data_IF_042295530934
#
_entry.id   IF_042295530934
#
_cell.length_a   1.000
_cell.length_b   1.000
_cell.length_c   1.000
_cell.angle_alpha   90.00
_cell.angle_beta   90.00
_cell.angle_gamma   90.00
#
_symmetry.space_group_name_H-M   'P 1'
#
loop_
_entity.id
_entity.type
_entity.pdbx_description
1 polymer ?
#
# COMPACT_ATOMS: atom_id res chain seq x y z
N UNK A 1 -24.96 -10.06 10.58
CA UNK A 1 -24.59 -9.60 11.67
C UNK A 1 -24.17 -8.75 9.95
N UNK A 2 -24.36 -7.14 10.08
CA UNK A 2 -23.35 -6.37 9.19
C UNK A 2 -21.98 -6.05 9.91
N UNK A 3 -21.39 -6.84 8.58
CA UNK A 3 -19.89 -6.38 8.49
C UNK A 3 -19.07 -5.08 8.66
N UNK A 4 -18.45 -4.84 10.00
CA UNK A 4 -18.69 -3.48 10.16
C UNK A 4 -17.52 -3.09 9.03
N UNK A 5 -18.07 -2.09 8.61
CA UNK A 5 -17.33 -1.14 7.44
C UNK A 5 -15.75 -0.35 8.05
N UNK A 6 -14.56 -1.09 7.44
CA UNK A 6 -13.58 -0.74 8.04
C UNK A 6 -13.53 1.17 7.58
N UNK A 7 -13.17 2.06 8.75
CA UNK A 7 -13.25 3.30 9.03
C UNK A 7 -11.60 3.94 8.35
N UNK A 8 -11.02 2.87 8.07
CA UNK A 8 -9.71 3.02 7.47
C UNK A 8 -9.13 2.10 6.55
N UNK A 9 -8.17 2.09 5.94
CA UNK A 9 -7.52 1.46 4.93
C UNK A 9 -7.18 0.40 5.55
N UNK A 10 -7.36 -0.91 5.52
CA UNK A 10 -6.75 -2.16 6.34
C UNK A 10 -6.24 -3.63 5.40
N UNK A 11 -5.17 -4.23 5.49
CA UNK A 11 -5.11 -5.13 4.64
C UNK A 11 -6.03 -7.03 5.35
N UNK A 12 -6.46 -7.71 4.53
CA UNK A 12 -7.46 -8.39 5.21
C UNK A 12 -6.67 -9.90 4.36
N UNK A 13 -7.40 -11.00 4.64
CA UNK A 13 -6.79 -12.06 4.43
C UNK A 13 -5.34 -12.14 3.93
N UNK A 14 -4.63 -12.19 5.52
CA UNK A 14 -3.13 -12.44 5.50
C UNK A 14 -2.78 -10.92 4.54
N UNK A 15 -3.41 -10.09 4.17
CA UNK A 15 -3.04 -8.43 3.33
C UNK A 15 -2.59 -9.11 1.95
N UNK A 16 -3.72 -9.93 1.29
CA UNK A 16 -4.23 -10.30 0.12
C UNK A 16 -4.98 -9.47 -0.61
N UNK A 17 -5.92 -8.75 0.50
CA UNK A 17 -7.04 -8.18 0.06
C UNK A 17 -7.01 -6.77 0.77
N UNK A 18 -7.12 -5.66 -0.27
CA UNK A 18 -7.03 -3.81 0.73
C UNK A 18 -8.31 -4.12 0.64
N UNK A 19 -8.60 -3.66 1.91
CA UNK A 19 -10.08 -3.00 1.94
C UNK A 19 -9.55 -1.67 2.76
N UNK A 20 -10.98 -0.70 2.01
CA UNK A 20 -11.00 0.30 1.76
C UNK A 20 -11.90 1.00 2.57
N UNK A 21 -11.64 2.43 3.46
CA UNK A 21 -12.70 3.11 4.02
C UNK A 21 -14.32 2.97 3.75
N UNK A 22 -14.70 3.05 2.81
CA UNK A 22 -15.60 3.05 1.76
C UNK A 22 -16.46 1.41 2.16
N UNK A 23 -15.13 0.61 2.55
CA UNK A 23 -16.09 -0.79 2.68
C UNK A 23 -15.59 -1.69 1.16
N UNK A 24 -14.96 -1.28 0.23
CA UNK A 24 -14.38 -1.80 -0.86
C UNK A 24 -13.54 -2.64 -1.15
N UNK A 25 -13.23 -3.96 -1.44
CA UNK A 25 -12.20 -4.74 -1.40
C UNK A 25 -11.22 -4.99 -2.84
N UNK A 26 -10.22 -4.65 -3.13
CA UNK A 26 -9.27 -4.97 -3.74
C UNK A 26 -8.41 -5.98 -3.64
N UNK A 27 -8.23 -6.91 -4.68
CA UNK A 27 -7.51 -8.65 -4.40
C UNK A 27 -5.68 -7.46 -4.89
N UNK A 28 -5.03 -7.60 -4.21
CA UNK A 28 -3.17 -7.72 -4.33
C UNK A 28 -2.63 -8.66 -5.04
N UNK A 29 -1.91 -7.86 -5.96
CA UNK A 29 -0.89 -9.15 -5.92
C UNK A 29 0.21 -9.45 -5.31
N UNK A 30 1.20 -10.65 -5.44
CA UNK A 30 2.35 -10.86 -4.12
C UNK A 30 3.20 -9.01 -3.99
N UNK A 31 3.83 -8.56 -5.25
CA UNK A 31 4.55 -7.47 -5.47
C UNK A 31 3.47 -6.04 -4.70
N UNK A 32 2.34 -5.92 -4.85
CA UNK A 32 1.31 -5.22 -4.20
C UNK A 32 1.10 -5.07 -2.61
N UNK A 33 0.79 -6.45 -2.35
CA UNK A 33 1.22 -6.98 -1.06
C UNK A 33 2.19 -6.71 -0.13
N UNK A 34 3.29 -7.08 -0.86
CA UNK A 34 4.86 -6.23 0.11
C UNK A 34 4.56 -5.50 0.20
N UNK A 35 4.60 -4.10 -0.60
CA UNK A 35 5.00 -2.99 -0.43
C UNK A 35 3.89 -2.13 0.20
N UNK A 36 2.81 -2.69 0.77
CA UNK A 36 1.81 -2.44 0.67
C UNK A 36 1.67 -2.54 2.85
N UNK A 37 2.12 -3.79 2.75
CA UNK A 37 2.76 -4.50 4.57
C UNK A 37 3.24 -3.92 4.68
N UNK A 38 4.65 -3.63 4.05
CA UNK A 38 5.55 -2.93 4.94
C UNK A 38 5.41 -1.62 5.10
N UNK A 39 4.71 -0.64 3.96
CA UNK A 39 3.94 0.60 4.63
C UNK A 39 2.99 0.80 6.04
N UNK A 40 2.11 -0.01 5.90
CA UNK A 40 1.24 -0.45 7.08
C UNK A 40 1.69 -0.86 8.34
N UNK A 41 2.82 -1.23 8.41
CA UNK A 41 3.73 -2.10 9.41
C UNK A 41 4.25 -0.81 10.00
N UNK A 42 4.48 0.11 9.37
CA UNK A 42 5.03 1.54 9.95
C UNK A 42 4.04 2.82 9.98
N UNK A 43 2.98 2.87 10.58
CA UNK A 43 2.06 3.99 9.50
C UNK A 43 2.51 5.20 10.27
N UNK A 44 2.58 6.31 9.42
CA UNK A 44 3.46 7.98 9.89
C UNK A 44 4.67 7.46 9.77
N UNK A 45 5.39 6.50 9.24
CA UNK A 45 6.90 6.64 9.07
C UNK A 45 7.61 6.10 7.87
N UNK A 46 8.02 7.00 7.24
CA UNK A 46 8.80 7.01 5.90
C UNK A 46 9.35 5.40 5.70
N UNK A 47 9.63 4.75 4.73
CA UNK A 47 9.75 3.44 4.58
C UNK A 47 11.02 3.51 3.83
N UNK A 48 12.27 3.23 3.63
CA UNK A 48 13.35 3.56 2.38
C UNK A 48 12.67 2.61 1.15
N UNK A 49 13.36 2.81 0.14
CA UNK A 49 13.33 2.18 -1.27
C UNK A 49 13.40 0.66 -0.48
N UNK A 50 14.93 0.44 -0.39
CA UNK A 50 15.86 -0.93 -0.48
C UNK A 50 14.60 -1.83 0.95
N UNK A 51 14.33 -1.15 1.58
CA UNK A 51 13.12 -1.88 2.51
C UNK A 51 11.75 -2.16 2.09
N UNK A 52 11.19 -1.51 1.10
CA UNK A 52 10.08 -1.77 -0.18
C UNK A 52 10.32 -2.84 -1.00
N UNK A 53 11.78 -2.60 -1.50
CA UNK A 53 12.22 -3.40 -2.62
C UNK A 53 12.29 -4.66 -2.21
N UNK A 54 12.84 -5.01 -0.55
CA UNK A 54 13.03 -6.25 0.01
C UNK A 54 11.29 -7.20 0.47
N UNK A 55 10.74 -6.08 0.42
CA UNK A 55 9.42 -6.46 1.16
C UNK A 55 8.53 -7.11 -0.51
N UNK A 56 9.48 -6.66 -1.51
CA UNK A 56 8.14 -7.00 -2.51
C UNK A 56 8.81 -8.15 -3.29
N UNK A 57 10.36 -8.46 -3.08
CA UNK A 57 11.19 -9.47 -3.95
C UNK A 57 12.16 -9.82 -3.13
N UNK A 58 12.01 -11.55 -3.62
CA UNK A 58 13.08 -12.09 -3.11
C UNK A 58 14.99 -11.44 -3.64
N UNK A 59 14.56 -11.58 -4.61
CA UNK A 59 16.00 -10.63 -5.27
C UNK A 59 16.38 -9.02 -5.30
N UNK A 60 16.19 -8.71 -4.13
CA UNK A 60 16.55 -7.16 -3.83
C UNK A 60 17.79 -6.01 -4.90
N UNK A 61 18.63 -7.00 -4.58
CA UNK A 61 19.61 -6.51 -5.27
C UNK A 61 19.70 -6.25 -6.84
N UNK A 62 18.34 -6.96 -7.70
CA UNK A 62 18.61 -6.77 -9.23
C UNK A 62 17.15 -6.15 -9.23
N UNK A 63 16.83 -5.15 -7.94
CA UNK A 63 15.37 -5.10 -8.34
C UNK A 63 16.13 -3.40 -8.84
N UNK A 64 15.68 -2.79 -9.87
CA UNK A 64 15.45 -1.35 -10.19
C UNK A 64 14.38 -0.79 -10.20
N UNK A 65 14.87 0.34 -9.32
CA UNK A 65 13.84 1.32 -8.51
C UNK A 65 13.01 2.22 -9.58
N UNK A 66 13.00 1.87 -11.01
CA UNK A 66 11.96 2.48 -11.69
C UNK A 66 10.77 1.54 -11.38
N UNK A 67 11.13 0.23 -11.26
CA UNK A 67 9.97 -0.78 -11.42
C UNK A 67 9.03 -0.53 -9.89
N UNK A 68 10.03 -0.34 -8.95
CA UNK A 68 9.03 0.51 -7.15
C UNK A 68 7.98 1.41 -8.15
N UNK A 69 8.57 2.01 -8.87
CA UNK A 69 7.35 3.66 -9.29
C UNK A 69 6.66 2.93 -9.95
N UNK A 70 7.46 2.31 -11.38
CA UNK A 70 5.58 1.80 -11.79
C UNK A 70 4.80 0.91 -11.03
N UNK A 71 4.86 0.00 -10.19
CA UNK A 71 4.27 -0.58 -9.13
C UNK A 71 3.53 0.20 -8.59
N UNK A 72 3.96 1.30 -7.36
CA UNK A 72 2.99 1.96 -7.22
C UNK A 72 1.83 3.20 -8.01
N UNK A 73 2.67 3.50 -9.12
CA UNK A 73 1.49 4.07 -10.05
C UNK A 73 0.61 3.09 -10.49
N UNK A 74 0.81 2.08 -11.13
CA UNK A 74 0.19 0.82 -11.81
C UNK A 74 -1.06 0.48 -10.30
N UNK A 75 -0.80 0.42 -9.37
CA UNK A 75 -1.63 0.17 -7.77
C UNK A 75 -2.12 1.23 -7.60
N UNK A 76 -1.78 2.62 -7.56
CA UNK A 76 -2.64 3.79 -7.49
C UNK A 76 -4.00 3.95 -8.41
N UNK A 77 -3.26 3.31 -9.90
CA UNK A 77 -4.55 3.38 -10.69
C UNK A 77 -5.26 2.45 -10.62
N UNK A 78 -4.86 1.19 -10.33
CA UNK A 78 -5.81 -0.10 -10.09
C UNK A 78 -6.88 -0.01 -8.65
N UNK A 79 -6.35 0.92 -7.70
CA UNK A 79 -6.97 1.02 -6.57
C UNK A 79 -8.71 2.46 -6.91
N UNK A 80 -7.70 3.51 -7.57
CA UNK A 80 -8.44 4.11 -8.54
C UNK A 80 -9.52 3.68 -8.95
N UNK A 81 -9.39 3.21 -9.84
CA UNK A 81 -10.45 2.49 -10.61
C UNK A 81 -10.85 1.31 -10.10
N UNK A 82 -10.74 0.73 -8.94
CA UNK A 82 -11.31 -0.85 -8.58
C UNK A 82 -12.22 -0.28 -7.62
N UNK A 83 -11.55 0.77 -6.32
CA UNK A 83 -12.37 1.58 -5.06
C UNK A 83 -12.61 2.41 -5.71
N UNK A 84 -12.26 3.49 -6.16
CA UNK A 84 -12.82 4.91 -6.41
C UNK A 84 -12.06 5.48 -5.55
N UNK A 85 -11.14 5.47 -4.91
CA UNK A 85 -10.56 6.09 -4.10
C UNK A 85 -9.24 6.58 -4.36
N UNK A 86 -8.93 7.21 -4.02
CA UNK A 86 -6.62 7.31 -3.68
C UNK A 86 -6.11 6.88 -2.89
N UNK A 87 -4.77 6.15 -3.59
CA UNK A 87 -4.30 5.34 -2.43
C UNK A 87 -3.63 6.37 -1.82
N UNK A 88 -3.59 6.62 -0.14
CA UNK A 88 -3.02 7.11 0.85
C UNK A 88 -1.60 6.90 0.73
N UNK A 89 -0.57 7.21 -0.76
CA UNK A 89 0.32 6.68 -0.29
C UNK A 89 1.57 7.89 -0.47
N UNK A 90 2.36 8.53 0.03
CA UNK A 90 3.66 9.98 -0.61
C UNK A 90 4.72 9.43 -0.65
N UNK A 91 5.46 9.80 -2.06
CA UNK A 91 6.67 9.57 -2.09
C UNK A 91 7.50 10.35 -1.71
N UNK A 92 8.74 10.52 -0.59
CA UNK A 92 9.09 11.23 -0.47
C UNK A 92 11.04 11.19 -1.14
N UNK A 93 11.31 12.32 -1.67
CA UNK A 93 12.84 12.56 -2.54
C UNK A 93 13.56 12.03 -1.20
N UNK A 94 14.41 10.95 -1.96
CA UNK A 94 15.61 10.48 -1.02
C UNK A 94 15.46 9.68 0.34
N UNK A 95 13.83 9.93 1.35
CA UNK A 95 13.98 9.08 1.96
C UNK A 95 12.57 7.87 1.91
N UNK A 96 11.85 7.58 0.33
CA UNK A 96 11.18 6.51 0.30
C UNK A 96 9.95 6.87 0.19
N UNK A 97 9.41 5.90 0.88
CA UNK A 97 7.16 6.32 0.46
C UNK A 97 6.73 6.32 2.16
N UNK A 98 6.23 7.31 1.92
CA UNK A 98 4.92 7.44 3.58
C UNK A 98 3.23 6.97 3.27
N UNK A 99 2.97 6.10 4.14
CA UNK A 99 1.77 5.93 4.32
C UNK A 99 0.60 7.22 4.97
N UNK A 100 -0.04 8.14 4.24
CA UNK A 100 -0.49 9.09 4.45
C UNK A 100 -2.18 9.36 5.41
N UNK A 101 -2.81 7.74 4.95
CA UNK A 101 -3.85 7.67 5.48
C UNK A 101 -3.52 7.84 7.15
N UNK A 102 -3.64 8.62 7.97
CA UNK A 102 -3.84 8.91 9.44
C UNK A 102 -5.11 9.31 9.27
N UNK A 103 -6.82 8.78 9.39
CA UNK A 103 -7.83 9.73 9.38
C UNK A 103 -8.57 8.51 10.14
N UNK A 104 -8.51 8.62 11.32
CA UNK A 104 -9.07 8.52 12.72
C UNK A 104 -9.63 9.90 13.65
N UNK A 105 -10.12 10.52 12.45
CA UNK A 105 -10.30 11.95 13.10
C UNK A 105 -11.38 11.98 13.96
N UNK A 106 -11.58 11.68 15.24
CA UNK A 106 -12.42 11.73 16.05
C UNK A 106 -13.17 13.43 16.45
#
# INVERSE_FOLDING_TARGET
APVPVPERWQLQADGWNLCAPNGTVLALTSAERGFLRALLATPSTPVEREALIAAVTDQPWDFDPHRLEVLVHRLRTRVRSGVGLTLPVRALRGAGYLWTADTATV
#
